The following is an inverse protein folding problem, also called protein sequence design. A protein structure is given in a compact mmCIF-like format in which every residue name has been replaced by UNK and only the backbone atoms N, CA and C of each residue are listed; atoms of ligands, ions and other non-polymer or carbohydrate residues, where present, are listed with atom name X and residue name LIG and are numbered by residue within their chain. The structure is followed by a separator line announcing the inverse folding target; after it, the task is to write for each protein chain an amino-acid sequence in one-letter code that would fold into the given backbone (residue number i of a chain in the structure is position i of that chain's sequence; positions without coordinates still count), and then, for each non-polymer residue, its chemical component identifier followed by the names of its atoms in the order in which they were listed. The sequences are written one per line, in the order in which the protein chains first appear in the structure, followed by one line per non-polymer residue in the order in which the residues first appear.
data_IF_552571546294
#
_entry.id   IF_552571546294
#
_cell.length_a   1.000
_cell.length_b   1.000
_cell.length_c   1.000
_cell.angle_alpha   90.00
_cell.angle_beta   90.00
_cell.angle_gamma   90.00
#
_symmetry.space_group_name_H-M   'P 1'
#
loop_
_entity.id
_entity.type
_entity.pdbx_description
1 polymer ?
#
# COMPACT_ATOMS: atom_id res chain seq x y z
N UNK A 1 1.68 -0.60 -5.62
CA UNK A 1 2.29 -1.51 -4.63
C UNK A 1 2.71 -0.69 -3.70
N UNK A 2 2.39 -1.69 -2.19
CA UNK A 2 2.40 -0.94 -0.83
C UNK A 2 3.80 -1.96 -0.28
N UNK A 3 3.90 -0.89 0.91
CA UNK A 3 4.76 -1.77 1.69
C UNK A 3 4.36 -1.48 3.04
N UNK A 4 4.45 -2.04 3.78
CA UNK A 4 3.86 -1.95 5.42
C UNK A 4 4.73 -1.74 5.99
N UNK A 5 4.72 -1.63 7.50
CA UNK A 5 5.60 -2.39 9.03
C UNK A 5 5.57 -3.48 8.73
N UNK A 6 6.80 -4.10 8.95
CA UNK A 6 6.85 -5.49 9.56
C UNK A 6 6.36 -5.96 10.87
N UNK A 7 6.50 -5.09 11.63
CA UNK A 7 5.61 -5.27 13.00
C UNK A 7 3.92 -5.62 13.23
N UNK A 8 3.01 -5.25 12.01
CA UNK A 8 1.72 -5.78 11.45
C UNK A 8 1.55 -7.31 11.64
N UNK A 9 0.44 -7.55 12.13
CA UNK A 9 0.20 -9.15 12.58
C UNK A 9 -0.85 -9.16 11.37
N UNK A 10 -1.63 -10.38 11.21
CA UNK A 10 -2.38 -10.77 9.56
C UNK A 10 -3.60 -10.12 10.34
N UNK A 11 -4.29 -9.89 11.27
CA UNK A 11 -5.03 -9.26 11.29
C UNK A 11 -5.67 -8.06 10.90
N UNK A 12 -4.54 -6.91 11.71
CA UNK A 12 -4.60 -5.45 11.30
C UNK A 12 -3.83 -5.81 9.50
N UNK A 13 -3.48 -6.52 8.71
CA UNK A 13 -3.05 -6.93 7.48
C UNK A 13 -4.26 -6.93 7.05
N UNK A 14 -5.34 -7.98 6.97
CA UNK A 14 -6.72 -8.17 6.57
C UNK A 14 -7.77 -7.17 6.84
N UNK A 15 -7.43 -5.97 7.97
CA UNK A 15 -8.31 -5.16 7.99
C UNK A 15 -7.51 -3.81 7.24
N UNK A 16 -6.31 -3.72 7.03
CA UNK A 16 -5.96 -3.21 6.47
C UNK A 16 -6.61 -3.05 4.69
N UNK A 17 -6.39 -4.44 4.14
CA UNK A 17 -6.69 -4.31 2.70
C UNK A 17 -8.39 -4.60 2.63
N UNK A 18 -8.91 -4.62 3.92
CA UNK A 18 -10.36 -4.07 3.55
C UNK A 18 -10.54 -2.66 3.37
N UNK A 19 -9.77 -2.16 4.52
CA UNK A 19 -10.39 -1.22 3.99
C UNK A 19 -9.85 -0.04 2.75
N UNK A 20 -8.89 -0.18 2.50
CA UNK A 20 -8.64 0.02 0.74
C UNK A 20 -9.19 -0.72 -0.32
N UNK A 21 -9.82 -1.50 -0.55
CA UNK A 21 -10.75 -2.46 -1.12
C UNK A 21 -12.08 -1.24 -1.21
N UNK A 22 -12.67 -1.08 0.20
CA UNK A 22 -13.84 -0.47 0.16
C UNK A 22 -13.72 0.52 -0.50
N UNK A 23 -12.47 1.88 -0.04
CA UNK A 23 -11.91 2.92 -0.97
C UNK A 23 -12.02 2.88 -2.26
N UNK A 24 -11.29 1.50 -2.43
CA UNK A 24 -10.93 1.48 -4.10
C UNK A 24 -12.76 1.65 -4.65
N UNK A 25 -13.16 0.55 -4.26
CA UNK A 25 -14.98 0.56 -4.26
C UNK A 25 -15.40 1.56 -4.58
N UNK A 26 -15.44 2.35 -3.64
CA UNK A 26 -16.34 3.74 -3.41
C UNK A 26 -15.64 4.76 -4.08
N UNK A 27 -14.19 4.93 -5.02
CA UNK A 27 -13.92 5.57 -6.00
C UNK A 27 -14.44 5.12 -7.63
N UNK A 28 -15.22 4.38 -7.58
CA UNK A 28 -15.57 3.40 -8.66
C UNK A 28 -14.46 2.63 -9.22
N UNK A 29 -13.73 1.89 -8.04
CA UNK A 29 -12.85 0.61 -8.64
C UNK A 29 -13.65 -0.43 -9.09
N UNK A 30 -13.12 -1.25 -10.05
CA UNK A 30 -14.01 -2.32 -10.91
C UNK A 30 -12.28 -3.71 -10.86
N UNK A 31 -12.79 -4.82 -10.21
CA UNK A 31 -11.47 -5.93 -10.34
C UNK A 31 -10.26 -5.54 -10.15
N UNK A 32 -10.74 -5.70 -8.25
CA UNK A 32 -9.94 -5.40 -7.30
C UNK A 32 -9.18 -6.24 -6.53
N UNK A 33 -7.64 -6.92 -7.14
CA UNK A 33 -7.17 -8.43 -7.00
C UNK A 33 -6.23 -7.89 -5.94
N UNK A 34 -5.48 -8.60 -4.91
CA UNK A 34 -4.81 -8.15 -3.63
C UNK A 34 -4.07 -9.15 -3.75
N UNK A 35 -2.52 -8.89 -3.84
CA UNK A 35 -1.47 -10.40 -3.90
C UNK A 35 -0.81 -10.20 -2.86
N UNK A 36 -0.35 -10.70 -1.73
CA UNK A 36 0.39 -10.90 -0.46
C UNK A 36 1.22 -11.49 -1.01
N UNK A 37 3.13 -10.62 -1.04
CA UNK A 37 3.86 -10.83 -0.94
C UNK A 37 4.86 -11.69 0.28
N UNK A 38 3.76 -11.39 1.64
CA UNK A 38 4.65 -11.47 2.88
C UNK A 38 6.11 -10.47 3.44
N UNK A 39 6.58 -10.87 4.32
CA UNK A 39 7.81 -10.13 4.82
C UNK A 39 8.97 -10.51 3.94
N UNK A 40 9.54 -9.50 3.09
CA UNK A 40 11.07 -9.39 2.67
C UNK A 40 11.69 -8.57 3.24
N UNK A 41 13.24 -9.14 3.40
CA UNK A 41 13.83 -7.87 3.49
C UNK A 41 13.88 -6.82 2.47
N UNK A 42 14.42 -5.50 3.38
CA UNK A 42 14.53 -4.06 2.08
C UNK A 42 15.93 -4.29 1.48
N UNK A 43 16.55 -3.16 0.43
CA UNK A 43 17.71 -3.28 -0.18
C UNK A 43 18.42 -2.27 0.97
N UNK A 44 18.15 -1.63 1.80
CA UNK A 44 18.04 -0.52 2.35
C UNK A 44 17.27 -0.27 4.15
N UNK A 45 17.64 0.12 4.81
CA UNK A 45 16.92 1.27 6.12
C UNK A 45 15.98 1.89 5.91
N UNK A 46 14.98 1.91 5.98
CA UNK A 46 13.81 3.14 5.88
C UNK A 46 13.32 3.58 6.72
N UNK A 47 13.27 5.47 7.12
CA UNK A 47 13.08 5.94 8.14
C UNK A 47 11.35 6.12 8.52
N UNK A 48 10.37 6.03 8.79
CA UNK A 48 8.88 6.33 8.85
C UNK A 48 8.42 7.57 10.30
N UNK A 49 8.38 8.45 10.12
CA UNK A 49 7.56 9.19 10.99
C UNK A 49 6.57 8.92 11.04
N UNK A 50 5.91 8.77 12.70
CA UNK A 50 4.41 8.17 12.71
C UNK A 50 3.65 9.47 13.39
N UNK A 51 2.39 10.01 13.55
CA UNK A 51 0.89 10.60 13.81
C UNK A 51 1.81 10.81 15.37
N UNK A 52 2.10 9.95 15.85
CA UNK A 52 2.77 9.78 17.57
C UNK A 52 3.83 10.74 17.31
N UNK A 53 4.82 11.17 16.24
CA UNK A 53 5.82 11.62 16.47
C UNK A 53 7.26 10.94 16.78
N UNK A 54 7.20 9.21 16.67
CA UNK A 54 8.10 8.27 16.68
C UNK A 54 8.52 8.43 15.48
N UNK A 55 10.01 8.14 15.29
CA UNK A 55 11.11 7.89 14.58
C UNK A 55 11.37 6.19 14.11
N UNK A 56 10.39 5.38 13.30
CA UNK A 56 10.83 4.18 13.16
C UNK A 56 11.71 3.57 11.99
N UNK A 57 12.76 3.08 12.15
CA UNK A 57 13.52 2.81 10.90
C UNK A 57 13.28 1.33 10.99
N UNK A 58 12.96 1.02 9.11
CA UNK A 58 12.42 -0.59 9.06
C UNK A 58 13.62 -1.28 7.77
N UNK A 59 14.00 -2.71 8.95
CA UNK A 59 14.97 -3.37 7.54
C UNK A 59 14.12 -4.26 6.43
N UNK A 60 12.91 -4.82 7.43
CA UNK A 60 12.12 -5.58 6.62
C UNK A 60 11.27 -5.14 6.14
N UNK A 61 9.84 -5.30 5.70
CA UNK A 61 8.50 -4.67 5.24
C UNK A 61 7.87 -5.94 4.44
N UNK A 62 6.31 -5.48 4.45
CA UNK A 62 5.35 -6.66 4.18
C UNK A 62 5.17 -5.98 2.86
N UNK A 63 4.94 -6.48 1.43
CA UNK A 63 4.62 -6.03 0.62
C UNK A 63 3.47 -6.42 0.20
N UNK A 64 2.27 -5.66 -0.24
CA UNK A 64 1.05 -5.85 -1.09
C UNK A 64 1.19 -5.28 -2.38
N UNK A 65 0.35 -6.39 -2.95
CA UNK A 65 0.14 -5.85 -4.65
C UNK A 65 -0.88 -5.06 -4.65
N UNK A 66 -1.57 -4.50 -4.99
CA UNK A 66 -2.94 -4.30 -5.85
C UNK A 66 -3.19 -3.91 -7.02
N UNK A 67 -4.04 -4.67 -8.23
CA UNK A 67 -4.37 -4.78 -9.34
C UNK A 67 -5.47 -3.95 -9.46
N UNK A 68 -5.92 -3.36 -10.05
CA UNK A 68 -7.16 -2.60 -10.15
C UNK A 68 -7.75 -2.07 -11.48
N UNK A 69 -8.78 -1.45 -11.44
CA UNK A 69 -8.57 -0.72 -12.50
C UNK A 69 -9.97 0.55 -11.78
N UNK A 70 -9.82 1.83 -11.97
CA UNK A 70 -9.96 2.75 -11.39
C UNK A 70 -10.42 4.52 -12.36
N UNK A 71 -11.07 5.35 -12.28
CA UNK A 71 -10.84 6.34 -12.61
C UNK A 71 -9.48 7.10 -12.26
N UNK A 72 -9.30 8.03 -13.18
CA UNK A 72 -8.19 9.10 -13.29
C UNK A 72 -8.20 9.70 -11.79
N UNK A 73 -9.16 10.07 -12.09
CA UNK A 73 -9.45 11.17 -10.77
C UNK A 73 -9.55 10.81 -9.46
N UNK A 74 -9.77 9.77 -9.11
CA UNK A 74 -9.91 8.93 -7.53
C UNK A 74 -8.60 8.61 -7.40
N UNK A 75 -7.38 8.51 -7.97
CA UNK A 75 -5.77 8.11 -7.93
C UNK A 75 -5.33 9.30 -7.25
N UNK A 76 -5.61 10.36 -6.96
CA UNK A 76 -4.78 11.11 -6.30
C UNK A 76 -5.38 11.09 -4.85
N UNK A 77 -6.49 10.94 -4.49
CA UNK A 77 -7.35 10.95 -2.98
C UNK A 77 -6.22 9.76 -2.82
N UNK A 78 -6.41 8.16 -3.66
CA UNK A 78 -5.54 7.20 -3.01
C UNK A 78 -4.58 7.35 -3.11
N UNK A 79 -3.54 7.93 -3.80
CA UNK A 79 -2.32 8.28 -3.14
C UNK A 79 -2.16 9.36 -2.02
N UNK A 80 -2.98 10.33 -1.64
CA UNK A 80 -2.80 11.13 -0.33
C UNK A 80 -2.87 9.94 1.08
N UNK A 81 -4.50 9.48 0.76
CA UNK A 81 -4.84 8.47 1.72
C UNK A 81 -3.55 7.02 2.31
N UNK A 82 -2.82 6.87 1.00
CA UNK A 82 -1.61 6.08 1.33
C UNK A 82 -0.34 6.83 1.94
N UNK A 83 -0.08 7.55 1.77
CA UNK A 83 0.76 8.49 1.97
C UNK A 83 0.51 8.98 3.58
N UNK A 84 -0.54 9.39 4.00
CA UNK A 84 -1.07 9.52 5.23
C UNK A 84 -1.26 9.02 6.38
N UNK A 85 -1.18 7.68 5.74
CA UNK A 85 -0.94 6.51 6.53
C UNK A 85 -0.05 5.77 7.39
N UNK A 86 0.22 5.63 8.88
CA UNK A 86 1.06 5.19 9.09
C UNK A 86 1.47 3.62 8.57
N UNK A 87 0.90 3.07 8.92
CA UNK A 87 1.36 1.49 8.45
C UNK A 87 1.72 1.43 7.16
N UNK A 88 1.91 3.09 6.25
CA UNK A 88 2.54 2.37 4.99
C UNK A 88 3.79 3.05 5.06
N UNK A 89 4.69 2.49 4.92
CA UNK A 89 6.06 2.79 5.33
C UNK A 89 6.62 3.81 3.42
N UNK A 90 6.12 2.84 2.69
CA UNK A 90 6.33 3.66 1.70
C UNK A 90 5.28 2.96 0.19
N UNK A 91 4.65 3.79 -0.44
CA UNK A 91 3.57 3.55 -1.72
C UNK A 91 4.01 3.91 -3.17
N UNK A 92 3.60 3.19 -3.63
CA UNK A 92 4.16 3.61 -5.54
C UNK A 92 2.68 2.79 -6.01
N UNK A 93 2.56 4.11 -6.97
CA UNK A 93 1.60 3.53 -8.07
C UNK A 93 1.84 3.64 -9.60
N UNK A 94 1.68 2.70 -10.02
CA UNK A 94 1.90 2.38 -11.95
C UNK A 94 0.98 2.28 -12.58
N UNK A 95 0.99 2.75 -14.08
CA UNK A 95 -0.18 2.37 -14.87
C UNK A 95 0.28 1.59 -15.84
N UNK A 96 -0.16 0.27 -15.61
CA UNK A 96 0.50 -0.96 -16.47
C UNK A 96 -0.33 -0.54 -17.83
N UNK A 97 1.04 -0.92 -18.59
CA UNK A 97 1.11 -0.73 -20.66
C UNK A 97 1.10 -1.63 -21.01
N UNK A 98 0.18 -2.06 -21.94
CA UNK A 98 0.63 -3.69 -22.73
C UNK A 98 1.54 -3.54 -23.63
N UNK A 99 2.68 -4.45 -23.04
CA UNK A 99 4.02 -4.15 -23.95
C UNK A 99 4.49 -4.66 -25.39
N UNK A 100 4.38 -3.80 -26.06
CA UNK A 100 5.13 -4.18 -27.26
C UNK A 100 6.27 -4.26 -27.44
N UNK A 101 6.88 -5.63 -27.79
CA UNK A 101 8.22 -5.80 -28.05
C UNK A 101 8.76 -5.72 -29.67
#
# INVERSE_FOLDING_TARGET
MVVLRPDMSEDERLAFVQKYEELLVAGGGVHVEVLNKGVLPLAYSIKKKNRAGESNTYLDGIYLVFTYFTKPESIAILGETLLTDDDVVRSSSFKIRKRKF
#
